data_IF_110787584788
#
_entry.id   IF_110787584788
#
_cell.length_a   1.000
_cell.length_b   1.000
_cell.length_c   1.000
_cell.angle_alpha   90.00
_cell.angle_beta   90.00
_cell.angle_gamma   90.00
#
_symmetry.space_group_name_H-M   'P 1'
#
loop_
_entity.id
_entity.type
_entity.pdbx_description
1 polymer ?
#
# COMPACT_ATOMS: atom_id res chain seq x y z
N UNK A 1 0.15 2.82 4.88
CA UNK A 1 1.10 3.51 4.62
C UNK A 1 2.21 3.34 4.38
N UNK A 2 3.05 3.20 3.78
CA UNK A 2 4.07 2.42 3.36
C UNK A 2 5.33 3.62 2.57
N UNK A 3 6.35 2.85 3.25
CA UNK A 3 7.49 3.92 3.02
C UNK A 3 8.10 3.82 1.55
N UNK A 4 8.89 4.81 1.37
CA UNK A 4 9.24 5.01 -0.19
C UNK A 4 10.47 6.18 0.02
N UNK A 5 11.05 5.84 -1.52
CA UNK A 5 12.60 6.72 -1.34
C UNK A 5 12.56 7.55 -2.73
N UNK A 6 12.52 8.96 -3.01
CA UNK A 6 12.65 9.43 -3.78
C UNK A 6 13.97 9.01 -4.76
N UNK A 7 14.06 9.48 -6.01
CA UNK A 7 15.41 9.47 -6.40
C UNK A 7 16.47 9.93 -5.95
N UNK A 8 16.39 11.44 -5.69
CA UNK A 8 17.11 11.89 -4.38
C UNK A 8 17.71 11.75 -3.63
N UNK A 9 17.17 10.31 -2.60
CA UNK A 9 17.72 9.52 -1.67
C UNK A 9 16.41 9.92 -0.38
N UNK A 10 15.76 11.03 -0.49
CA UNK A 10 14.54 11.39 0.42
C UNK A 10 13.81 10.20 0.27
N UNK A 11 13.45 9.94 1.97
CA UNK A 11 12.48 8.70 2.13
C UNK A 11 11.33 9.74 2.73
N UNK A 12 9.84 9.24 2.47
CA UNK A 12 8.85 9.90 2.47
C UNK A 12 7.74 8.68 3.13
N UNK A 13 6.92 8.95 3.50
CA UNK A 13 5.29 7.43 3.61
C UNK A 13 4.55 8.32 2.49
N UNK A 14 3.94 6.89 1.89
CA UNK A 14 2.36 6.91 0.90
C UNK A 14 1.43 6.34 1.46
N UNK A 15 0.45 6.93 1.62
CA UNK A 15 -0.88 6.21 1.75
C UNK A 15 -0.99 5.23 0.40
N UNK A 16 -1.05 4.01 0.81
CA UNK A 16 -0.95 2.80 -0.13
C UNK A 16 -2.17 2.34 -0.73
N UNK A 17 -3.02 2.74 -0.22
CA UNK A 17 -4.92 2.76 -0.74
C UNK A 17 -5.00 3.73 -1.52
N UNK A 18 -4.45 5.30 -1.71
CA UNK A 18 -4.34 6.22 -2.65
C UNK A 18 -3.45 5.65 -3.94
N UNK A 19 -2.84 4.71 -3.91
CA UNK A 19 -2.10 4.01 -5.12
C UNK A 19 -2.49 3.60 -6.80
N UNK A 20 -3.17 3.92 -7.42
CA UNK A 20 -3.82 3.85 -8.59
C UNK A 20 -3.35 3.00 -9.46
N UNK A 21 -1.76 3.34 -9.72
CA UNK A 21 -0.97 2.50 -10.68
C UNK A 21 0.25 2.59 -10.26
N UNK A 22 1.45 1.57 -10.49
CA UNK A 22 3.01 1.10 -10.44
C UNK A 22 3.11 1.05 -11.81
N UNK A 23 4.57 1.63 -12.41
CA UNK A 23 4.79 1.16 -13.70
C UNK A 23 6.23 1.65 -13.90
N UNK A 24 6.79 0.77 -14.34
CA UNK A 24 8.09 0.74 -15.06
C UNK A 24 8.90 1.82 -15.86
N UNK A 25 9.49 3.07 -15.94
CA UNK A 25 9.31 3.81 -17.07
C UNK A 25 10.55 4.86 -16.78
N UNK A 26 12.10 4.81 -17.01
CA UNK A 26 12.73 3.85 -16.74
C UNK A 26 12.74 3.56 -15.31
N UNK A 27 12.19 4.22 -14.28
CA UNK A 27 12.33 4.34 -13.04
C UNK A 27 10.99 3.79 -12.85
N UNK A 28 10.74 3.51 -11.34
CA UNK A 28 9.37 2.88 -10.94
C UNK A 28 8.36 4.21 -10.60
N UNK A 29 7.31 4.74 -11.71
CA UNK A 29 6.41 5.71 -11.30
C UNK A 29 5.16 4.90 -10.48
N UNK A 30 4.52 5.95 -9.60
CA UNK A 30 3.66 5.01 -8.80
C UNK A 30 2.98 6.42 -9.26
N UNK A 31 1.24 6.58 -9.26
CA UNK A 31 0.74 7.07 -9.99
C UNK A 31 -0.78 7.03 -8.91
N UNK A 32 -0.90 8.28 -8.19
CA UNK A 32 -2.10 8.11 -7.57
C UNK A 32 -3.88 8.80 -8.10
N UNK A 33 -4.50 8.33 -7.29
CA UNK A 33 -6.28 8.20 -7.90
C UNK A 33 -6.39 10.21 -8.05
N UNK A 34 -5.95 11.12 -7.60
CA UNK A 34 -5.57 12.37 -7.72
C UNK A 34 -4.77 13.03 -9.26
N UNK A 35 -4.00 11.94 -9.77
CA UNK A 35 -3.31 12.00 -10.90
C UNK A 35 -1.80 12.67 -10.69
N UNK A 36 -1.58 12.89 -9.01
CA UNK A 36 -0.37 12.67 -8.89
C UNK A 36 0.86 11.72 -8.81
N UNK A 37 1.71 11.73 -9.66
CA UNK A 37 2.95 11.01 -9.84
C UNK A 37 4.23 11.09 -8.60
N UNK A 38 4.67 9.60 -8.13
CA UNK A 38 6.06 10.12 -7.45
C UNK A 38 7.10 8.88 -8.12
N UNK A 39 8.20 9.39 -8.35
CA UNK A 39 9.25 8.45 -8.56
C UNK A 39 10.15 8.18 -7.71
N UNK A 40 10.24 6.79 -7.62
CA UNK A 40 10.65 6.22 -6.70
C UNK A 40 12.17 5.14 -6.93
N UNK A 41 12.62 5.32 -5.94
CA UNK A 41 14.16 3.89 -6.18
C UNK A 41 13.77 2.30 -6.47
N UNK A 42 12.52 2.47 -5.74
CA UNK A 42 12.05 1.09 -5.07
C UNK A 42 11.31 0.50 -6.46
N UNK A 43 11.77 -0.66 -6.82
CA UNK A 43 11.19 -1.77 -7.96
C UNK A 43 9.34 -1.61 -7.70
N UNK A 44 8.79 -1.99 -9.08
CA UNK A 44 7.68 -2.37 -9.20
C UNK A 44 7.26 -3.05 -7.64
N UNK A 45 8.21 -4.32 -8.18
CA UNK A 45 7.53 -6.13 -7.22
C UNK A 45 7.85 -4.86 -5.73
N UNK A 46 9.32 -4.20 -5.51
CA UNK A 46 9.30 -4.01 -4.07
C UNK A 46 8.20 -2.82 -3.50
N UNK A 47 7.47 -2.13 -4.28
CA UNK A 47 6.33 -1.49 -4.26
C UNK A 47 4.83 -2.47 -4.07
N UNK A 48 4.70 -3.33 -4.94
CA UNK A 48 3.68 -4.13 -4.74
C UNK A 48 3.92 -4.82 -3.25
N UNK A 49 5.37 -6.02 -3.02
CA UNK A 49 5.39 -6.55 -1.62
C UNK A 49 5.33 -5.46 -0.51
N UNK A 50 5.37 -4.20 -0.52
CA UNK A 50 4.93 -3.20 0.48
C UNK A 50 3.61 -2.79 0.93
N UNK A 51 2.88 -2.79 -0.11
CA UNK A 51 1.37 -2.68 -0.12
C UNK A 51 0.69 -3.82 0.80
N UNK A 52 1.19 -5.26 0.34
CA UNK A 52 0.47 -6.27 0.44
C UNK A 52 1.04 -6.54 1.69
N UNK A 53 2.13 -6.31 2.26
CA UNK A 53 2.38 -6.46 4.10
C UNK A 53 1.54 -5.18 4.68
N UNK A 54 1.57 -3.95 3.97
CA UNK A 54 0.13 -3.14 5.07
C UNK A 54 -0.83 -3.55 4.94
N UNK A 55 -1.62 -4.37 3.42
CA UNK A 55 -2.90 -4.61 3.46
C UNK A 55 -3.34 -5.73 4.91
N UNK A 56 -2.21 -6.85 4.79
CA UNK A 56 -2.17 -7.54 5.76
C UNK A 56 -2.12 -7.31 7.49
N UNK A 57 -1.62 -6.21 7.46
CA UNK A 57 -1.26 -5.41 9.05
C UNK A 57 -2.64 -4.59 8.87
N UNK A 58 -3.11 -3.84 8.31
CA UNK A 58 -3.93 -2.80 8.25
C UNK A 58 -5.58 -3.92 8.68
N UNK A 59 -5.93 -4.96 7.87
CA UNK A 59 -7.15 -5.40 7.85
C UNK A 59 -6.69 -7.20 7.92
N UNK A 60 -6.54 -7.43 9.28
CA UNK A 60 -6.38 -8.65 9.94
C UNK A 60 -7.95 -9.81 9.66
N UNK A 61 -7.59 -10.28 8.97
CA UNK A 61 -8.98 -11.46 8.71
C UNK A 61 -9.73 -11.86 10.09
N UNK A 62 -8.74 -11.95 10.95
CA UNK A 62 -9.08 -12.59 11.89
C UNK A 62 -10.19 -11.36 12.67
N UNK A 63 -10.34 -10.54 12.88
CA UNK A 63 -10.66 -9.11 13.55
C UNK A 63 -12.25 -8.94 13.51
N UNK A 64 -12.90 -9.71 12.30
CA UNK A 64 -14.42 -9.82 11.50
C UNK A 64 -14.77 -10.89 12.34
N UNK A 65 -14.26 -11.87 12.80
CA UNK A 65 -14.92 -12.94 13.33
C UNK A 65 -15.51 -13.04 14.76
N UNK A 66 -14.47 -12.04 15.71
CA UNK A 66 -14.90 -11.63 16.44
C UNK A 66 -16.61 -10.88 16.73
N UNK A 67 -17.19 -10.27 15.26
CA UNK A 67 -18.30 -9.15 15.25
C UNK A 67 -19.18 -10.20 14.38
N UNK A 68 -18.62 -10.99 14.13
CA UNK A 68 -20.22 -12.36 13.87
C UNK A 68 -20.62 -13.28 15.40
N UNK A 69 -22.04 -12.66 15.30
CA UNK A 69 -22.92 -13.40 16.36
C UNK A 69 -22.71 -14.50 16.30
N UNK A 70 -22.55 -15.42 17.31
CA UNK A 70 -22.83 -16.95 17.71
C UNK A 70 -23.90 -16.75 17.80
N UNK A 71 -24.84 -18.28 17.02
CA UNK A 71 -25.67 -18.32 17.28
C UNK A 71 -25.72 -19.11 18.41
N UNK A 72 -26.89 -18.86 18.97
CA UNK A 72 -27.65 -18.61 20.56
C UNK A 72 -27.09 -17.49 21.64
N UNK A 73 -26.56 -16.81 21.01
CA UNK A 73 -26.71 -14.90 22.38
C UNK A 73 -27.85 -14.26 22.05
N UNK A 74 -29.06 -14.80 22.55
CA UNK A 74 -30.58 -14.25 22.76
C UNK A 74 -30.57 -14.14 24.34
#
# INVERSE_FOLDING_TARGET
MIWLTRLKGQRFVLNAEMIETVEALPDTTITLFNGKKYIVQESVEEVIRRVIEYKRQAYPVLDLIKYIPREGEG
#
